data_IF_526914269338
#
_entry.id   IF_526914269338
#
_cell.length_a   1.000
_cell.length_b   1.000
_cell.length_c   1.000
_cell.angle_alpha   90.00
_cell.angle_beta   90.00
_cell.angle_gamma   90.00
#
_symmetry.space_group_name_H-M   'P 1'
#
loop_
_entity.id
_entity.type
_entity.pdbx_description
1 polymer ?
#
# COMPACT_ATOMS: atom_id res chain seq x y z
N UNK A 1 10.25 11.63 13.69
CA UNK A 1 10.39 12.46 12.25
C UNK A 1 11.56 13.04 11.83
N UNK A 2 12.03 12.65 10.56
CA UNK A 2 13.91 13.45 9.98
C UNK A 2 13.46 14.00 8.54
N UNK A 3 14.46 14.53 8.56
CA UNK A 3 13.99 14.98 6.67
C UNK A 3 15.31 13.82 5.91
N UNK A 4 13.97 14.06 4.28
CA UNK A 4 15.44 13.30 3.78
C UNK A 4 15.83 14.27 2.71
N UNK A 5 15.35 14.94 2.12
CA UNK A 5 15.59 15.71 0.92
C UNK A 5 14.93 17.32 1.64
N UNK A 6 15.29 18.59 1.41
CA UNK A 6 15.08 19.71 1.57
C UNK A 6 13.60 19.82 1.75
N UNK A 7 12.73 19.82 2.89
CA UNK A 7 11.33 19.85 2.74
C UNK A 7 10.65 18.67 2.94
N UNK A 8 11.10 17.69 2.96
CA UNK A 8 10.52 16.33 2.57
C UNK A 8 11.03 15.90 4.14
N UNK A 9 10.04 15.34 4.90
CA UNK A 9 10.16 14.48 6.68
C UNK A 9 9.39 13.12 5.94
N UNK A 10 10.28 11.97 6.51
CA UNK A 10 9.73 10.91 7.27
C UNK A 10 9.18 10.76 8.25
N UNK A 11 8.35 9.75 8.72
CA UNK A 11 7.96 9.27 9.99
C UNK A 11 8.12 7.77 10.26
N UNK A 12 8.70 6.84 10.17
CA UNK A 12 9.11 5.56 9.90
C UNK A 12 8.99 4.18 11.36
N UNK A 13 8.60 5.45 12.56
CA UNK A 13 8.54 4.78 13.59
C UNK A 13 7.41 3.89 14.18
N UNK A 14 6.30 4.34 13.37
CA UNK A 14 4.45 3.74 13.56
C UNK A 14 4.71 2.61 12.92
N UNK A 15 4.36 1.36 13.35
CA UNK A 15 3.82 -0.03 13.12
C UNK A 15 3.21 0.33 11.47
N UNK A 16 3.58 -0.11 10.77
CA UNK A 16 2.98 -0.95 9.64
C UNK A 16 2.74 0.47 8.34
N UNK A 17 3.42 1.41 8.67
CA UNK A 17 2.85 2.78 7.95
C UNK A 17 4.64 3.36 8.07
N UNK A 18 5.04 3.91 6.72
CA UNK A 18 5.94 5.18 6.98
C UNK A 18 4.99 6.22 6.33
N UNK A 19 4.83 7.37 6.94
CA UNK A 19 3.78 8.24 6.77
C UNK A 19 5.07 9.90 6.39
N UNK A 20 4.84 10.19 4.94
CA UNK A 20 5.25 10.90 5.09
C UNK A 20 4.67 12.30 5.21
N UNK A 21 5.93 14.19 4.78
CA UNK A 21 5.00 15.09 5.03
C UNK A 21 6.17 16.03 3.87
N UNK A 22 5.33 16.44 2.96
CA UNK A 22 6.24 17.27 2.22
C UNK A 22 5.34 19.12 2.31
N UNK A 23 6.24 20.34 2.51
CA UNK A 23 6.25 21.42 3.22
C UNK A 23 6.72 22.02 2.11
N UNK A 24 5.60 22.55 1.51
CA UNK A 24 5.25 23.74 0.15
C UNK A 24 5.39 24.70 0.96
N UNK A 25 5.41 26.62 0.43
CA UNK A 25 5.33 27.40 0.33
C UNK A 25 3.90 27.96 0.82
N UNK A 26 3.06 27.05 0.28
CA UNK A 26 1.14 27.85 -0.08
C UNK A 26 0.50 26.73 0.90
N UNK A 27 1.30 25.27 1.75
CA UNK A 27 0.97 24.30 2.11
C UNK A 27 1.29 23.19 2.64
N UNK A 28 1.06 22.11 3.42
CA UNK A 28 1.42 20.55 3.48
C UNK A 28 0.82 19.49 2.70
N UNK A 29 1.47 18.98 2.09
CA UNK A 29 1.02 17.68 1.62
C UNK A 29 1.70 16.35 3.17
N UNK A 30 0.24 15.71 3.15
CA UNK A 30 0.86 14.27 3.97
C UNK A 30 0.51 13.60 3.42
N UNK A 31 1.27 12.09 3.27
CA UNK A 31 1.44 10.73 3.27
C UNK A 31 0.97 9.96 3.94
N UNK A 32 -0.17 9.35 3.46
CA UNK A 32 -0.92 8.69 4.34
C UNK A 32 -0.76 8.93 5.79
N UNK A 33 -0.96 7.55 7.11
CA UNK A 33 -1.59 8.02 8.31
C UNK A 33 -1.49 6.57 9.05
N UNK A 34 -1.10 6.60 10.26
CA UNK A 34 -0.96 5.54 11.25
C UNK A 34 -2.17 5.04 11.09
N UNK A 35 -2.01 3.41 11.87
CA UNK A 35 -3.18 2.84 11.53
C UNK A 35 -3.71 2.52 12.98
N UNK A 36 -2.60 2.77 13.88
CA UNK A 36 -2.80 2.64 15.23
C UNK A 36 -3.26 4.12 15.90
N UNK A 37 -4.08 3.70 16.75
CA UNK A 37 -4.46 5.00 17.34
C UNK A 37 -3.45 5.78 18.19
N UNK A 38 -3.10 5.16 18.98
CA UNK A 38 -1.75 5.66 19.64
C UNK A 38 -0.48 6.29 18.92
N UNK A 39 -0.14 5.67 17.59
CA UNK A 39 0.59 6.19 16.59
C UNK A 39 -0.20 7.51 15.96
N UNK A 40 -1.57 7.42 15.57
CA UNK A 40 -1.91 8.51 14.79
C UNK A 40 -2.09 10.23 15.74
N UNK A 41 -2.78 9.75 17.38
CA UNK A 41 -2.45 10.45 18.50
C UNK A 41 -1.14 11.56 18.28
N UNK A 42 -0.18 10.23 18.57
CA UNK A 42 1.64 10.80 18.21
C UNK A 42 1.84 12.02 17.15
N UNK A 43 1.11 11.27 16.05
CA UNK A 43 1.71 12.15 14.56
C UNK A 43 1.38 13.57 14.82
N UNK A 44 -0.51 12.82 14.92
CA UNK A 44 -0.96 14.74 14.96
C UNK A 44 -0.05 15.72 15.81
N UNK A 45 0.69 15.12 16.98
CA UNK A 45 0.60 16.51 17.95
C UNK A 45 2.51 16.86 17.23
N UNK A 46 3.09 15.49 16.50
CA UNK A 46 4.07 15.89 15.88
C UNK A 46 3.76 17.38 14.87
N UNK A 47 3.22 17.06 14.19
CA UNK A 47 2.50 17.93 13.27
C UNK A 47 2.17 19.33 13.68
N UNK A 48 1.48 19.43 14.74
CA UNK A 48 1.07 20.63 15.51
C UNK A 48 2.49 21.30 16.20
N UNK A 49 3.56 20.56 16.52
CA UNK A 49 5.04 21.28 16.79
C UNK A 49 5.75 21.79 15.77
N UNK A 50 5.36 21.27 14.42
CA UNK A 50 6.31 20.97 13.26
C UNK A 50 5.69 22.29 12.59
N UNK A 51 4.36 22.35 12.19
CA UNK A 51 3.90 23.34 11.79
C UNK A 51 2.97 24.36 12.30
N UNK A 52 3.26 25.08 13.99
CA UNK A 52 1.91 25.55 14.57
C UNK A 52 1.07 25.58 13.69
N UNK A 53 0.07 26.31 13.91
CA UNK A 53 -0.97 27.00 12.98
C UNK A 53 -1.21 27.31 11.54
N UNK A 54 -0.30 26.29 10.68
CA UNK A 54 0.45 26.43 10.02
C UNK A 54 -0.90 26.55 8.51
N UNK A 55 -0.29 26.87 7.32
CA UNK A 55 -0.74 26.93 6.20
C UNK A 55 -1.77 25.64 6.00
N UNK A 56 -2.79 25.39 5.07
CA UNK A 56 -3.55 24.06 4.33
C UNK A 56 -2.53 22.74 4.32
N UNK A 57 -3.29 21.98 4.86
CA UNK A 57 -3.31 20.55 4.84
C UNK A 57 -3.98 19.73 3.33
N UNK A 58 -3.41 18.75 2.87
CA UNK A 58 -4.16 17.61 2.07
C UNK A 58 -2.97 16.43 2.78
N UNK A 59 -4.07 15.61 2.63
CA UNK A 59 -3.86 14.33 3.14
C UNK A 59 -4.43 13.50 1.77
N UNK A 60 -2.89 12.79 1.74
CA UNK A 60 -2.93 11.94 0.04
C UNK A 60 -3.23 10.66 0.96
N UNK A 61 -3.71 10.00 0.73
CA UNK A 61 -3.57 8.00 0.56
C UNK A 61 -3.47 6.96 -0.59
N UNK A 62 -2.37 6.97 -0.71
CA UNK A 62 -1.79 5.91 -1.59
C UNK A 62 -2.05 4.99 -1.85
N UNK A 63 -3.42 3.86 -0.95
CA UNK A 63 -4.09 3.04 -1.05
C UNK A 63 -5.11 3.01 -0.27
N UNK A 64 -6.17 2.17 -0.39
CA UNK A 64 -7.52 2.41 0.42
C UNK A 64 -7.12 1.09 1.17
N UNK A 65 -5.98 0.49 1.60
CA UNK A 65 -5.76 -0.62 2.67
C UNK A 65 -5.65 0.57 4.14
N UNK A 66 -6.05 -0.12 5.33
CA UNK A 66 -6.29 0.28 6.57
C UNK A 66 -5.30 0.30 6.95
N UNK A 67 -3.74 -0.11 6.64
CA UNK A 67 -2.66 0.46 6.88
C UNK A 67 -2.22 1.86 6.50
N UNK A 68 -2.83 2.57 5.54
CA UNK A 68 -2.70 3.85 4.78
C UNK A 68 -3.69 4.65 5.30
N UNK A 69 -5.11 4.69 5.73
CA UNK A 69 -5.87 5.39 5.99
C UNK A 69 -6.50 5.59 7.18
N UNK A 70 -6.88 4.66 8.03
CA UNK A 70 -7.33 4.15 9.62
C UNK A 70 -7.06 5.30 10.52
N UNK A 71 -5.98 5.70 10.48
CA UNK A 71 -5.30 6.94 11.22
C UNK A 71 -6.06 8.15 11.14
N UNK A 72 -6.08 8.52 9.99
CA UNK A 72 -6.57 10.15 9.23
C UNK A 72 -7.47 10.95 9.75
N UNK A 73 -7.90 10.62 11.14
CA UNK A 73 -9.18 11.60 11.74
C UNK A 73 -8.44 12.18 12.06
N UNK A 74 -8.83 14.06 11.84
CA UNK A 74 -8.07 15.06 12.34
C UNK A 74 -6.77 15.50 11.75
N UNK A 75 -5.86 14.92 11.12
CA UNK A 75 -4.70 14.95 10.37
C UNK A 75 -5.36 16.39 9.31
N UNK A 76 -5.98 15.73 8.11
CA UNK A 76 -6.67 17.52 7.07
C UNK A 76 -8.34 17.10 7.56
N UNK A 77 -8.60 18.19 6.39
CA UNK A 77 -10.11 18.55 6.06
C UNK A 77 -10.11 17.75 4.65
N UNK A 78 -9.02 18.19 3.88
CA UNK A 78 -9.27 17.84 2.51
C UNK A 78 -8.50 16.53 2.40
N UNK A 79 -8.75 15.28 2.05
CA UNK A 79 -8.38 13.77 1.97
C UNK A 79 -8.33 13.64 0.37
N UNK A 80 -7.13 13.22 -0.74
CA UNK A 80 -7.31 12.83 -1.77
C UNK A 80 -7.00 11.54 -2.28
N UNK A 81 -7.08 10.52 -2.78
CA UNK A 81 -7.16 9.82 -3.60
C UNK A 81 -7.78 9.23 -5.05
N UNK A 82 -7.26 8.12 -5.47
CA UNK A 82 -7.64 7.76 -6.96
C UNK A 82 -9.18 7.41 -6.55
N UNK A 83 -9.80 7.47 -8.21
CA UNK A 83 -11.38 7.50 -8.15
C UNK A 83 -11.65 5.97 -7.02
N UNK A 84 -10.92 5.31 -7.64
CA UNK A 84 -10.97 3.30 -6.76
C UNK A 84 -11.28 3.59 -5.03
N UNK A 85 -10.44 4.22 -4.65
CA UNK A 85 -10.14 4.13 -3.58
C UNK A 85 -11.83 4.44 -2.68
N UNK A 86 -12.05 5.92 -3.35
CA UNK A 86 -13.12 6.54 -3.60
C UNK A 86 -14.56 5.15 -3.00
N UNK A 87 -14.40 4.54 -4.46
CA UNK A 87 -15.45 3.01 -4.51
C UNK A 87 -15.04 2.44 -3.63
N UNK A 88 -13.86 2.28 -2.74
CA UNK A 88 -13.82 0.92 -1.59
C UNK A 88 -14.22 1.25 -0.45
N UNK A 89 -14.34 2.71 -0.19
CA UNK A 89 -15.04 3.67 0.91
C UNK A 89 -16.99 3.51 0.87
N UNK A 90 -16.84 3.38 0.03
CA UNK A 90 -19.34 3.30 -0.33
C UNK A 90 -19.30 2.62 0.67
N UNK A 91 -18.55 1.24 0.39
CA UNK A 91 -19.38 0.28 1.33
C UNK A 91 -19.26 -0.17 2.36
N UNK A 92 -18.11 0.49 2.78
CA UNK A 92 -17.38 0.75 4.55
C UNK A 92 -18.31 1.54 5.59
N UNK A 93 -18.52 1.06 6.51
CA UNK A 93 -19.20 1.58 7.64
C UNK A 93 -18.34 2.95 8.69
N UNK A 94 -18.93 4.13 8.37
CA UNK A 94 -18.31 5.02 9.27
C UNK A 94 -17.13 4.34 10.32
N UNK A 95 -17.53 3.39 10.80
CA UNK A 95 -16.70 2.84 12.53
C UNK A 95 -15.98 1.78 11.95
N UNK A 96 -15.02 1.87 12.59
CA UNK A 96 -13.78 0.72 11.94
C UNK A 96 -14.28 -0.73 12.69
N UNK A 97 -14.58 -1.93 12.08
CA UNK A 97 -15.05 -2.76 13.16
C UNK A 97 -13.65 -4.47 13.06
N UNK A 98 -12.73 -4.24 12.29
CA UNK A 98 -11.65 -4.98 12.01
C UNK A 98 -12.21 -5.54 10.86
N UNK A 99 -12.99 -5.45 9.72
CA UNK A 99 -13.80 -5.87 8.76
C UNK A 99 -12.50 -6.77 7.82
N UNK A 100 -11.46 -6.26 7.56
CA UNK A 100 -10.09 -6.66 7.26
C UNK A 100 -9.10 -8.19 8.13
N UNK A 101 -9.66 -8.19 9.18
CA UNK A 101 -8.85 -9.10 9.57
C UNK A 101 -9.01 -10.51 9.40
N UNK A 102 -7.73 -11.04 9.55
CA UNK A 102 -7.07 -12.14 8.87
C UNK A 102 -6.22 -12.19 7.94
N UNK A 103 -6.45 -11.26 7.35
CA UNK A 103 -5.88 -10.34 5.78
C UNK A 103 -4.17 -10.42 5.73
N UNK A 104 -3.58 -10.25 7.24
CA UNK A 104 -2.35 -9.96 7.61
C UNK A 104 -2.01 -8.20 7.48
N UNK A 105 -3.30 -7.19 7.64
CA UNK A 105 -2.29 -6.21 7.82
C UNK A 105 -2.02 -5.39 9.38
N UNK A 106 -1.13 -4.75 8.67
CA UNK A 106 -0.32 -4.33 11.04
C UNK A 106 -1.08 -3.98 11.05
N UNK A 107 -2.24 -3.49 11.31
CA UNK A 107 -3.52 -2.59 12.15
C UNK A 107 -3.94 -3.96 13.08
N UNK A 108 -4.03 -5.18 12.42
CA UNK A 108 -4.14 -6.13 13.42
C UNK A 108 -3.23 -6.35 14.73
N UNK A 109 -1.88 -5.87 14.65
CA UNK A 109 -1.50 -5.60 15.78
C UNK A 109 -1.66 -4.77 16.81
N UNK A 110 -2.31 -3.99 16.18
CA UNK A 110 -2.71 -2.59 17.51
C UNK A 110 -3.76 -2.95 18.20
N UNK A 111 -3.25 -2.23 19.64
CA UNK A 111 -4.13 -1.91 20.62
C UNK A 111 -5.25 -1.32 20.69
N UNK A 112 -6.48 -1.07 21.20
CA UNK A 112 -7.39 -0.09 21.41
C UNK A 112 -8.04 0.12 20.15
N UNK A 113 -8.49 -0.69 19.18
CA UNK A 113 -8.90 0.13 18.04
C UNK A 113 -10.58 0.61 18.37
N UNK A 114 -10.98 0.96 19.38
CA UNK A 114 -12.59 1.07 19.96
C UNK A 114 -12.76 2.78 19.34
N UNK A 115 -13.60 2.91 18.77
CA UNK A 115 -13.91 4.26 18.41
C UNK A 115 -13.33 4.87 17.17
N UNK A 116 -12.45 4.12 16.46
CA UNK A 116 -11.57 4.45 15.35
C UNK A 116 -13.25 4.21 13.71
N UNK A 117 -12.68 5.16 13.00
CA UNK A 117 -13.66 5.44 11.73
C UNK A 117 -12.51 5.79 11.02
N UNK A 118 -13.36 5.27 9.82
CA UNK A 118 -13.05 5.34 8.56
C UNK A 118 -13.17 6.72 7.85
N UNK A 119 -12.41 7.39 7.25
CA UNK A 119 -12.46 9.09 6.85
C UNK A 119 -12.29 8.83 5.27
N UNK A 120 -13.57 8.53 4.79
CA UNK A 120 -13.31 8.79 3.40
C UNK A 120 -12.58 9.85 2.60
N UNK A 121 -12.33 9.69 1.34
CA UNK A 121 -11.57 10.76 0.75
C UNK A 121 -12.71 11.66 0.33
N UNK A 122 -12.48 13.19 0.30
CA UNK A 122 -13.28 14.14 -0.66
C UNK A 122 -12.96 14.75 -1.63
N UNK A 123 -12.10 14.21 -2.07
CA UNK A 123 -11.37 14.80 -3.23
C UNK A 123 -10.84 13.94 -4.47
N UNK A 124 -11.35 13.09 -5.52
CA UNK A 124 -10.74 12.41 -5.77
C UNK A 124 -10.27 12.57 -7.80
N UNK A 125 -9.35 11.63 -8.23
CA UNK A 125 -8.50 11.72 -9.75
C UNK A 125 -9.07 10.19 -9.97
N UNK A 126 -8.37 10.69 -11.59
CA UNK A 126 -8.38 8.98 -12.12
C UNK A 126 -6.85 9.14 -12.46
N UNK A 127 -6.31 10.02 -13.36
CA UNK A 127 -4.90 9.95 -14.18
C UNK A 127 -3.90 10.42 -13.34
N UNK A 128 -4.50 11.90 -12.86
CA UNK A 128 -3.11 12.43 -12.48
C UNK A 128 -3.51 13.67 -11.75
N UNK A 129 -2.93 14.23 -10.46
CA UNK A 129 -3.65 15.29 -9.66
C UNK A 129 -2.48 16.52 -9.37
N UNK A 130 -2.19 17.80 -9.99
CA UNK A 130 -0.94 18.31 -9.35
C UNK A 130 -1.42 19.39 -8.54
N UNK A 131 -0.70 20.12 -7.12
CA UNK A 131 -0.58 20.97 -6.45
C UNK A 131 0.75 22.19 -6.63
N UNK A 132 0.07 23.30 -7.29
CA UNK A 132 1.15 24.27 -7.30
C UNK A 132 0.88 25.64 -6.69
N UNK A 133 1.59 24.57 -5.43
CA UNK A 133 2.15 25.29 -4.27
C UNK A 133 3.51 25.82 -4.09
N UNK A 134 4.36 25.42 -4.55
CA UNK A 134 5.92 25.99 -5.26
C UNK A 134 6.19 25.99 -6.72
N UNK A 135 7.49 26.46 -7.31
CA UNK A 135 7.95 26.81 -8.80
C UNK A 135 7.83 25.20 -9.06
N UNK A 136 7.63 24.43 -8.79
CA UNK A 136 7.13 22.91 -9.34
C UNK A 136 6.54 22.43 -8.74
N UNK A 137 5.37 21.52 -9.42
CA UNK A 137 4.16 20.98 -8.65
C UNK A 137 4.39 19.49 -7.44
N UNK A 138 3.24 19.24 -7.17
CA UNK A 138 3.83 17.73 -6.11
C UNK A 138 2.68 17.43 -6.74
N UNK A 139 2.90 16.59 -7.86
CA UNK A 139 2.29 15.64 -8.32
C UNK A 139 1.86 14.15 -8.34
N UNK A 140 0.69 13.97 -8.06
CA UNK A 140 -0.32 12.46 -7.70
C UNK A 140 -0.56 11.95 -9.21
N UNK A 141 0.28 10.63 -9.36
CA UNK A 141 0.16 9.56 -10.58
C UNK A 141 -0.82 8.21 -10.33
N UNK A 142 -1.63 8.01 -10.67
CA UNK A 142 -2.55 6.62 -11.05
C UNK A 142 -1.37 5.94 -11.47
N UNK A 143 -0.64 4.91 -10.37
CA UNK A 143 0.03 3.80 -10.55
C UNK A 143 -0.30 2.36 -10.14
N UNK A 144 -1.23 1.62 -10.70
CA UNK A 144 -1.74 0.72 -10.47
C UNK A 144 -0.87 -0.96 -10.54
N UNK A 145 -1.03 -1.68 -9.65
CA UNK A 145 -0.18 -3.22 -9.50
C UNK A 145 -0.21 -3.58 -7.69
N UNK A 146 0.21 -3.03 -7.13
CA UNK A 146 -0.02 -3.55 -5.97
C UNK A 146 -2.29 -3.48 -5.48
N UNK A 147 -2.65 -2.70 -6.08
CA UNK A 147 -4.09 -2.84 -5.94
C UNK A 147 -4.67 -2.03 -7.24
N UNK A 148 -5.97 -1.78 -7.93
CA UNK A 148 -6.29 -1.23 -8.70
C UNK A 148 -6.03 0.92 -8.83
N UNK A 149 -6.18 1.04 -7.23
CA UNK A 149 -6.47 2.68 -6.79
C UNK A 149 -4.45 2.93 -6.05
N UNK A 150 -3.89 2.29 -6.30
CA UNK A 150 -2.66 2.75 -6.04
C UNK A 150 -1.81 3.59 -6.69
N UNK A 151 -1.68 4.82 -6.32
CA UNK A 151 -1.04 6.07 -6.97
C UNK A 151 0.08 6.26 -5.94
N UNK A 152 1.39 7.04 -6.92
CA UNK A 152 2.51 7.70 -6.48
C UNK A 152 2.72 9.23 -6.08
N UNK A 153 3.24 10.22 -5.59
CA UNK A 153 3.31 11.06 -5.04
C UNK A 153 4.71 11.69 -4.93
N UNK A 154 5.16 13.12 -6.16
CA UNK A 154 6.36 12.65 -6.91
C UNK A 154 6.39 14.23 -6.58
N UNK A 155 7.72 14.83 -6.20
CA UNK A 155 8.22 16.30 -6.32
C UNK A 155 9.48 16.33 -6.62
N UNK A 156 9.29 16.83 -7.85
CA UNK A 156 10.31 17.03 -8.66
C UNK A 156 11.91 18.03 -8.16
N UNK A 157 11.29 19.11 -7.33
CA UNK A 157 12.21 20.15 -6.99
C UNK A 157 13.18 19.14 -5.43
N UNK A 158 12.39 18.40 -5.02
CA UNK A 158 13.27 17.44 -4.18
C UNK A 158 13.95 16.42 -4.18
N UNK A 159 13.39 16.03 -5.73
CA UNK A 159 13.77 14.57 -6.12
C UNK A 159 13.09 13.27 -5.17
N UNK A 160 11.94 13.65 -4.86
CA UNK A 160 11.19 12.78 -4.01
C UNK A 160 10.46 12.07 -4.97
N UNK A 161 10.27 10.75 -4.94
CA UNK A 161 8.74 9.95 -5.15
C UNK A 161 8.54 8.67 -3.88
N UNK A 162 7.14 9.24 -3.42
CA UNK A 162 6.42 8.45 -2.76
C UNK A 162 5.88 6.93 -3.44
N UNK A 163 6.06 5.54 -3.37
CA UNK A 163 5.57 4.84 -4.30
C UNK A 163 4.32 3.74 -3.69
N UNK A 164 4.05 4.19 -2.13
CA UNK A 164 3.47 3.53 -1.57
C UNK A 164 3.76 1.76 -1.16
N UNK A 165 2.78 1.15 -1.67
CA UNK A 165 3.09 -0.45 -1.59
C UNK A 165 3.79 -0.54 -2.64
N UNK A 166 4.11 -0.17 -3.65
CA UNK A 166 4.83 -1.11 -4.83
C UNK A 166 6.24 -1.24 -4.71
N UNK A 167 6.77 -1.54 -3.83
CA UNK A 167 8.02 -2.19 -3.60
C UNK A 167 7.84 -2.73 -1.93
N UNK A 168 8.04 -3.51 -1.64
CA UNK A 168 8.50 -3.76 -0.23
C UNK A 168 9.44 -4.18 -0.15
N UNK A 169 10.33 -4.83 0.97
CA UNK A 169 11.45 -5.21 1.42
C UNK A 169 11.78 -5.84 2.59
N UNK A 170 10.59 -5.63 3.74
CA UNK A 170 10.87 -5.80 5.32
C UNK A 170 10.16 -6.55 5.62
N UNK A 171 8.90 -6.27 4.66
CA UNK A 171 7.76 -7.47 5.10
C UNK A 171 6.95 -7.89 3.41
N UNK A 172 6.10 -8.80 3.50
CA UNK A 172 5.99 -9.70 2.36
C UNK A 172 4.50 -8.39 1.87
N UNK A 173 4.12 -8.46 0.44
CA UNK A 173 3.72 -7.34 0.14
C UNK A 173 1.71 -8.10 -0.03
N UNK A 174 1.08 -7.42 -0.43
CA UNK A 174 -0.40 -7.41 -0.59
C UNK A 174 -0.69 -7.97 -1.74
N UNK A 175 -0.99 -9.18 -1.84
CA UNK A 175 -1.01 -10.14 -3.22
C UNK A 175 -2.69 -9.56 -3.87
N UNK A 176 -3.49 -9.61 -2.53
CA UNK A 176 -4.72 -10.16 -2.59
C UNK A 176 -5.43 -9.63 -4.30
N UNK A 177 -5.52 -8.51 -4.55
CA UNK A 177 -6.06 -7.39 -5.46
C UNK A 177 -4.82 -6.81 -6.10
N UNK A 178 -3.91 -7.38 -6.47
CA UNK A 178 -2.75 -6.78 -7.20
C UNK A 178 -2.87 -7.53 -8.60
N UNK A 179 -2.68 -6.80 -9.60
CA UNK A 179 -1.73 -7.49 -11.06
C UNK A 179 -0.38 -7.30 -11.22
N UNK A 180 0.00 -8.47 -11.30
CA UNK A 180 1.17 -8.56 -11.40
C UNK A 180 1.72 -8.61 -12.93
N UNK A 181 1.13 -8.23 -13.89
CA UNK A 181 1.53 -7.58 -15.09
C UNK A 181 1.85 -5.93 -15.07
N UNK A 182 0.48 -5.83 -14.59
CA UNK A 182 0.50 -3.71 -14.77
C UNK A 182 1.85 -3.69 -13.59
N UNK A 183 1.54 -4.55 -12.63
CA UNK A 183 3.06 -4.00 -11.27
C UNK A 183 4.03 -4.04 -11.77
N UNK A 184 4.24 -5.19 -12.66
CA UNK A 184 5.74 -5.28 -13.33
C UNK A 184 6.07 -4.04 -14.26
N UNK A 185 5.33 -3.77 -14.98
CA UNK A 185 5.30 -2.74 -16.19
C UNK A 185 5.51 -1.41 -15.13
N UNK A 186 4.29 -1.22 -13.95
CA UNK A 186 4.67 0.09 -13.19
C UNK A 186 6.50 0.07 -12.99
N UNK A 187 6.98 -1.04 -12.79
CA UNK A 187 8.25 -1.48 -11.83
C UNK A 187 8.94 -0.33 -12.92
N UNK A 188 8.66 -1.21 -13.70
CA UNK A 188 10.05 -1.20 -15.24
C UNK A 188 9.87 0.44 -15.40
N UNK A 189 8.92 1.04 -15.97
CA UNK A 189 8.55 2.55 -15.62
C UNK A 189 9.72 3.35 -14.13
N UNK A 190 9.64 3.14 -13.19
CA UNK A 190 9.99 3.53 -12.63
C UNK A 190 11.67 3.03 -12.57
N UNK A 191 12.09 1.92 -12.88
CA UNK A 191 13.82 1.79 -13.14
C UNK A 191 14.26 2.63 -14.40
N UNK A 192 13.59 2.94 -15.34
CA UNK A 192 13.65 3.46 -16.22
C UNK A 192 13.61 5.25 -16.53
N UNK A 193 12.74 5.81 -15.57
CA UNK A 193 12.47 7.36 -15.70
C UNK A 193 13.01 8.02 -14.67
N UNK A 194 13.14 7.61 -13.41
CA UNK A 194 13.44 7.61 -12.02
C UNK A 194 15.32 7.38 -11.50
N UNK A 195 16.04 7.17 -12.22
CA UNK A 195 17.20 6.11 -11.49
C UNK A 195 18.02 7.45 -10.16
N UNK A 196 18.08 8.72 -10.78
CA UNK A 196 18.77 9.03 -9.47
C UNK A 196 17.63 9.88 -8.36
N UNK A 197 16.27 9.21 -8.14
CA UNK A 197 15.54 9.98 -7.28
C UNK A 197 15.59 9.37 -5.97
N UNK A 198 15.17 9.79 -4.74
CA UNK A 198 14.87 9.59 -3.32
C UNK A 198 13.45 9.03 -3.91
N UNK A 199 13.31 7.07 -3.60
CA UNK A 199 12.66 6.51 -4.11
C UNK A 199 11.81 6.49 -2.07
N UNK A 200 10.71 6.34 -1.83
CA UNK A 200 9.63 6.54 -0.27
C UNK A 200 9.06 5.11 -0.50
N UNK A 201 9.46 4.06 -0.10
CA UNK A 201 7.80 2.97 0.37
C UNK A 201 7.48 2.77 1.60
N UNK A 202 6.03 2.83 1.26
CA UNK A 202 5.24 2.88 2.53
C UNK A 202 5.63 2.10 3.82
N UNK A 203 6.34 0.60 3.70
CA UNK A 203 6.54 0.15 4.60
C UNK A 203 8.31 -0.51 4.97
N UNK A 204 9.05 0.34 4.44
CA UNK A 204 10.40 0.89 4.22
C UNK A 204 10.72 2.07 4.38
N UNK A 205 10.66 2.60 4.39
CA UNK A 205 11.10 4.56 4.10
C UNK A 205 11.67 4.13 2.93
N UNK A 206 13.02 4.80 3.25
CA UNK A 206 14.11 5.04 1.82
C UNK A 206 14.50 4.02 1.33
N UNK A 207 14.11 3.57 0.07
CA UNK A 207 14.61 2.30 -0.54
C UNK A 207 15.54 2.88 -1.69
N UNK A 208 16.62 1.82 -1.98
CA UNK A 208 17.94 1.35 -2.12
C UNK A 208 17.54 0.88 -3.93
N UNK A 209 17.89 1.19 -4.85
CA UNK A 209 17.61 0.98 -6.11
C UNK A 209 17.99 -0.22 -6.46
N UNK A 210 18.53 -1.61 -5.38
CA UNK A 210 18.94 -2.93 -5.54
C UNK A 210 17.75 -3.80 -4.89
N UNK A 211 16.97 -2.62 -4.01
CA UNK A 211 15.23 -3.41 -3.36
C UNK A 211 14.66 -3.80 -4.62
N UNK A 212 14.29 -2.32 -5.46
CA UNK A 212 13.40 -2.13 -6.26
C UNK A 212 13.60 -3.04 -7.50
N UNK A 213 15.36 -3.44 -7.76
CA UNK A 213 15.06 -4.74 -8.72
C UNK A 213 14.97 -5.61 -8.37
N UNK A 214 15.25 -6.20 -7.31
CA UNK A 214 15.28 -7.31 -6.50
C UNK A 214 13.35 -7.82 -6.41
N UNK A 215 12.49 -6.72 -6.08
CA UNK A 215 11.60 -6.96 -5.81
C UNK A 215 10.48 -7.18 -7.34
N UNK A 216 11.19 -6.45 -8.38
CA UNK A 216 10.84 -6.55 -9.81
C UNK A 216 10.84 -8.05 -10.10
N UNK A 217 12.09 -8.45 -10.06
CA UNK A 217 12.42 -9.97 -10.50
C UNK A 217 11.55 -10.58 -9.66
N UNK A 218 11.44 -10.74 -8.41
CA UNK A 218 10.04 -11.43 -7.47
C UNK A 218 9.16 -11.52 -8.02
N UNK A 219 8.48 -10.74 -8.51
CA UNK A 219 7.21 -10.27 -8.76
C UNK A 219 7.56 -11.53 -10.40
N UNK A 220 7.71 -11.19 -11.30
CA UNK A 220 8.36 -12.19 -12.32
C UNK A 220 8.27 -13.47 -11.85
N UNK A 221 9.32 -13.97 -11.26
CA UNK A 221 9.54 -15.45 -10.49
C UNK A 221 8.23 -15.33 -9.95
N UNK A 222 7.21 -14.85 -9.16
CA UNK A 222 6.02 -15.36 -8.61
C UNK A 222 5.09 -15.87 -9.79
N UNK A 223 4.50 -15.12 -10.95
CA UNK A 223 3.72 -14.93 -11.63
C UNK A 223 4.11 -16.12 -12.69
N UNK A 224 5.61 -16.23 -12.85
CA UNK A 224 5.60 -17.35 -13.54
C UNK A 224 5.31 -18.75 -12.58
N UNK A 225 5.57 -19.06 -11.63
CA UNK A 225 5.08 -19.94 -10.47
C UNK A 225 3.37 -20.20 -10.56
N UNK A 226 2.54 -18.91 -10.41
CA UNK A 226 1.02 -19.04 -10.50
C UNK A 226 0.81 -19.16 -11.91
N UNK A 227 1.53 -18.88 -13.03
CA UNK A 227 0.98 -19.60 -14.28
C UNK A 227 1.38 -21.38 -14.40
N UNK A 228 2.22 -21.24 -14.12
CA UNK A 228 2.48 -22.69 -14.16
C UNK A 228 1.84 -23.76 -13.07
N UNK A 229 1.42 -23.43 -11.99
CA UNK A 229 0.37 -23.73 -11.60
C UNK A 229 -0.90 -23.53 -11.98
N UNK A 230 -1.24 -23.00 -12.93
CA UNK A 230 -2.39 -22.61 -13.18
C UNK A 230 -3.16 -24.08 -14.44
N UNK A 231 -1.59 -23.75 -15.31
CA UNK A 231 -1.34 -24.94 -16.19
C UNK A 231 -1.52 -26.13 -16.26
N UNK A 232 -1.21 -26.70 -14.84
CA UNK A 232 -0.94 -28.55 -14.05
C UNK A 232 -2.86 -28.16 -13.20
N UNK A 233 -3.39 -27.16 -13.60
CA UNK A 233 -4.53 -26.85 -12.67
C UNK A 233 -4.82 -27.48 -11.26
N UNK A 234 -3.57 -26.70 -10.39
CA UNK A 234 -3.50 -26.83 -8.80
C UNK A 234 -4.19 -25.77 -8.23
N UNK A 235 -5.09 -26.80 -7.03
CA UNK A 235 -5.79 -26.62 -6.35
C UNK A 235 -5.28 -25.52 -5.28
N UNK A 236 -6.27 -23.98 -5.21
CA UNK A 236 -5.65 -22.91 -4.63
C UNK A 236 -5.31 -23.23 -3.17
N UNK A 237 -5.57 -24.15 -2.54
CA UNK A 237 -5.11 -24.55 -1.19
C UNK A 237 -3.83 -25.47 -1.25
N UNK A 238 -3.53 -25.89 -1.97
CA UNK A 238 -2.52 -26.53 -2.48
C UNK A 238 -1.36 -25.67 -2.94
N UNK A 239 -1.30 -25.42 -4.06
CA UNK A 239 -0.82 -23.72 -4.25
C UNK A 239 0.00 -22.76 -2.89
N UNK A 240 -1.40 -22.89 -2.39
CA UNK A 240 -1.02 -21.56 -0.72
C UNK A 240 -0.19 -22.50 -0.17
N UNK A 241 -0.73 -23.86 0.25
CA UNK A 241 0.59 -24.52 1.30
C UNK A 241 1.64 -24.92 0.37
N UNK A 242 2.20 -25.00 -1.06
CA UNK A 242 3.62 -25.28 -1.30
C UNK A 242 4.08 -24.03 -1.31
N UNK A 243 3.57 -23.05 -1.72
CA UNK A 243 4.22 -21.36 -2.39
C UNK A 243 4.49 -20.71 -0.91
N UNK A 244 3.50 -20.67 0.19
CA UNK A 244 3.42 -19.80 1.40
C UNK A 244 4.92 -20.50 2.51
N UNK A 245 5.66 -21.59 2.67
CA UNK A 245 6.86 -22.17 3.02
C UNK A 245 8.22 -21.50 2.09
N UNK A 246 8.15 -21.95 0.74
CA UNK A 246 8.57 -21.15 0.18
C UNK A 246 9.33 -19.79 0.25
N UNK A 247 8.42 -18.90 0.07
CA UNK A 247 8.15 -17.44 -0.39
C UNK A 247 8.50 -16.87 1.21
N UNK A 248 8.24 -17.37 2.60
CA UNK A 248 8.17 -16.46 3.86
C UNK A 248 9.61 -16.35 4.17
N UNK A 249 10.53 -17.45 4.16
CA UNK A 249 12.22 -17.38 4.46
C UNK A 249 12.64 -15.70 4.09
N UNK A 250 11.82 -15.12 2.87
CA UNK A 250 12.46 -14.12 2.38
C UNK A 250 12.49 -12.63 3.16
N UNK A 251 11.13 -13.28 4.24
CA UNK A 251 10.84 -11.79 4.97
C UNK A 251 10.86 -12.51 6.32
N UNK A 252 12.33 -12.61 7.24
CA UNK A 252 12.45 -13.08 8.46
C UNK A 252 11.66 -12.16 9.72
N UNK A 253 10.62 -12.92 9.92
CA UNK A 253 10.35 -12.16 11.85
C UNK A 253 9.96 -13.26 12.42
N UNK A 254 9.65 -12.90 13.61
CA UNK A 254 9.76 -14.08 15.22
C UNK A 254 8.08 -13.45 15.35
N UNK A 255 7.57 -14.60 16.30
CA UNK A 255 6.41 -14.26 17.14
C UNK A 255 5.13 -13.48 16.03
N UNK A 256 4.50 -12.88 16.59
CA UNK A 256 3.27 -12.01 16.17
C UNK A 256 3.00 -11.98 14.42
N UNK A 257 4.51 -10.90 14.55
CA UNK A 257 5.03 -10.03 13.07
C UNK A 257 4.98 -12.00 11.75
N UNK A 258 5.72 -12.73 12.24
CA UNK A 258 5.83 -13.82 12.00
C UNK A 258 4.49 -14.74 11.30
N UNK A 259 3.27 -14.62 12.42
CA UNK A 259 2.25 -15.16 12.04
C UNK A 259 1.58 -14.08 10.95
N UNK A 260 1.57 -12.98 11.23
CA UNK A 260 1.07 -11.94 10.40
C UNK A 260 1.43 -12.02 9.07
N UNK A 261 2.63 -12.27 8.49
CA UNK A 261 3.26 -12.46 7.16
C UNK A 261 3.38 -13.74 6.83
N UNK A 262 2.82 -15.01 7.68
CA UNK A 262 2.20 -15.84 6.89
C UNK A 262 0.73 -15.95 6.34
N UNK A 263 0.05 -15.07 7.37
CA UNK A 263 -1.71 -14.90 6.84
C UNK A 263 -1.36 -13.66 5.72
N UNK A 264 -0.62 -13.11 5.57
CA UNK A 264 -1.08 -12.10 4.32
C UNK A 264 -0.37 -13.09 2.97
N UNK A 265 0.30 -13.31 3.25
CA UNK A 265 1.03 -14.47 2.32
C UNK A 265 -0.40 -15.13 1.42
N UNK A 266 -0.46 -15.98 2.67
CA UNK A 266 -1.50 -17.37 2.48
C UNK A 266 -2.52 -16.71 2.09
N UNK A 267 -3.35 -15.41 2.35
CA UNK A 267 -4.65 -14.76 1.79
C UNK A 267 -4.30 -14.36 0.73
N UNK A 268 -3.43 -13.24 0.74
CA UNK A 268 -2.82 -13.04 -0.45
C UNK A 268 -2.41 -13.55 -1.65
N UNK A 269 -2.11 -14.95 -1.65
CA UNK A 269 -1.63 -15.66 -2.78
C UNK A 269 -2.66 -16.82 -3.14
N UNK A 270 -4.06 -16.57 -2.10
CA UNK A 270 -5.18 -17.68 -2.49
C UNK A 270 -5.96 -16.81 -3.21
N UNK A 271 -6.25 -15.22 -3.11
CA UNK A 271 -7.29 -14.29 -3.55
C UNK A 271 -6.83 -14.32 -4.70
N UNK A 272 -5.29 -13.73 -5.05
CA UNK A 272 -4.38 -13.86 -6.36
C UNK A 272 -4.56 -14.49 -7.44
N UNK A 273 -4.65 -15.81 -7.08
CA UNK A 273 -4.60 -16.82 -7.79
C UNK A 273 -5.62 -17.55 -7.95
N UNK A 274 -6.71 -17.25 -7.03
CA UNK A 274 -7.96 -17.33 -7.37
C UNK A 274 -9.09 -16.62 -8.77
N UNK A 275 -8.74 -15.56 -8.19
CA UNK A 275 -9.11 -14.70 -9.21
C UNK A 275 -8.45 -14.56 -10.74
N UNK A 276 -6.92 -14.71 -11.03
CA UNK A 276 -6.71 -13.85 -11.93
C UNK A 276 -6.06 -15.03 -12.84
N UNK A 277 -5.41 -16.73 -11.94
CA UNK A 277 -5.18 -17.61 -12.76
C UNK A 277 -5.71 -19.12 -12.76
N UNK A 278 -6.11 -19.27 -11.46
CA UNK A 278 -6.93 -20.63 -11.36
C UNK A 278 -8.20 -20.82 -12.13
N UNK A 279 -9.02 -21.60 -12.83
CA UNK A 279 -9.57 -22.24 -13.68
C UNK A 279 -10.15 -23.36 -13.18
N UNK A 280 -11.29 -23.72 -12.30
CA UNK A 280 -11.93 -24.65 -11.66
C UNK A 280 -12.27 -25.58 -13.42
N UNK A 281 -12.29 -27.20 -12.81
CA UNK A 281 -12.92 -27.97 -13.73
C UNK A 281 -13.93 -28.14 -13.90
N UNK A 282 -14.74 -28.20 -15.01
CA UNK A 282 -15.97 -28.34 -15.14
C UNK A 282 -16.85 -29.21 -14.33
N UNK A 283 -17.72 -29.02 -14.08
CA UNK A 283 -18.40 -29.74 -13.43
C UNK A 283 -18.76 -31.07 -14.48
N UNK A 284 -18.84 -32.02 -14.10
CA UNK A 284 -19.06 -33.28 -14.36
C UNK A 284 -20.54 -33.31 -13.86
N UNK A 285 -21.90 -32.76 -14.90
CA UNK A 285 -23.25 -32.90 -14.87
C UNK A 285 -23.46 -34.44 -15.27
N UNK A 286 -23.61 -34.98 -13.63
CA UNK A 286 -24.61 -36.23 -13.39
C UNK A 286 -25.36 -36.32 -14.53
N UNK A 287 -25.17 -36.91 -15.41
CA UNK A 287 -26.45 -37.85 -16.07
C UNK A 287 -27.32 -38.25 -15.07
N UNK A 288 -28.56 -37.53 -14.74
CA UNK A 288 -29.72 -38.44 -14.14
C UNK A 288 -30.12 -39.44 -15.26
N UNK A 289 -29.62 -40.26 -15.00
CA UNK A 289 -30.68 -41.21 -15.71
C UNK A 289 -31.84 -41.51 -15.73
N UNK A 290 -32.88 -41.22 -16.76
CA UNK A 290 -34.54 -41.30 -16.69
C UNK A 290 -34.97 -42.76 -16.77
#
# INVERSE_FOLDING_TARGET
>A
MYEIAPHVYLEDRYPGVVVGLLRLSHGTVLVDSPPCPDAARAWRTALRAFNGRGPDRVLVYLDYQADHCLGARGLSNTIVAHTYVGEMFQPRTNLFRGQTAGQGENWELCSNLQGMRWIPPNLLFDQALSFYWDDEPVTLYHRPGPTPGSIWVQWPTARVLFVGDAVTHREPPFLADADLTTWQATLDALLEHAPHWTVVGSRDGVLNWEAVRSFRAWLADLEAQLRAAADQREEPHALVARLTPTLLPRWPASDARGNLFRQRLEHGLRRLYERAYYRPRPSRRRKRAS
#
